data_IF_581488615273
#
_entry.id   IF_581488615273
#
_cell.length_a   1.000
_cell.length_b   1.000
_cell.length_c   1.000
_cell.angle_alpha   90.00
_cell.angle_beta   90.00
_cell.angle_gamma   90.00
#
_symmetry.space_group_name_H-M   'P 1'
#
loop_
_entity.id
_entity.type
_entity.pdbx_description
1 polymer ?
#
# COMPACT_ATOMS: atom_id res chain seq x y z
N UNK A 1 -9.57 31.29 -31.97
CA UNK A 1 -8.54 30.26 -32.27
C UNK A 1 -7.29 30.17 -30.92
N UNK A 2 -7.42 28.87 -30.29
CA UNK A 2 -6.52 28.49 -29.22
C UNK A 2 -7.09 27.33 -28.45
N UNK A 3 -6.36 25.90 -29.36
CA UNK A 3 -7.04 24.85 -28.34
C UNK A 3 -6.16 24.30 -26.92
N UNK A 4 -6.73 23.84 -26.17
CA UNK A 4 -6.09 24.01 -24.91
C UNK A 4 -6.89 22.42 -24.79
N UNK A 5 -6.70 21.26 -24.96
CA UNK A 5 -7.01 19.79 -25.16
C UNK A 5 -6.48 19.58 -23.11
N UNK A 6 -7.14 20.12 -22.05
CA UNK A 6 -6.77 19.62 -20.70
C UNK A 6 -6.94 18.56 -20.44
N UNK A 7 -5.66 18.12 -20.25
CA UNK A 7 -5.40 16.43 -20.00
C UNK A 7 -6.13 15.84 -18.27
N UNK A 8 -7.21 15.43 -19.18
CA UNK A 8 -7.97 14.51 -18.23
C UNK A 8 -7.15 13.29 -17.23
N UNK A 9 -5.87 12.79 -17.91
CA UNK A 9 -4.92 12.15 -17.28
C UNK A 9 -4.29 12.59 -15.70
N UNK A 10 -4.79 13.73 -15.42
CA UNK A 10 -3.84 14.69 -14.26
C UNK A 10 -4.50 14.64 -12.91
N UNK A 11 -5.72 14.83 -13.50
CA UNK A 11 -6.43 15.24 -11.97
C UNK A 11 -7.31 13.65 -11.06
N UNK A 12 -7.03 12.59 -11.56
CA UNK A 12 -7.54 11.03 -10.74
C UNK A 12 -6.35 11.15 -9.63
N UNK A 13 -5.17 11.33 -9.71
CA UNK A 13 -4.63 10.96 -8.50
C UNK A 13 -4.69 12.16 -6.97
N UNK A 14 -4.97 13.26 -7.38
CA UNK A 14 -5.16 14.17 -5.33
C UNK A 14 -6.16 13.51 -4.85
N UNK A 15 -7.31 12.71 -5.14
CA UNK A 15 -8.68 13.10 -4.49
C UNK A 15 -8.81 11.89 -3.21
N UNK A 16 -7.30 11.04 -3.26
CA UNK A 16 -7.43 9.69 -2.23
C UNK A 16 -7.08 10.26 -0.37
N UNK A 17 -6.24 11.64 0.05
CA UNK A 17 -5.77 11.94 0.99
C UNK A 17 -6.70 12.94 2.17
N UNK A 18 -7.70 13.00 1.99
CA UNK A 18 -8.49 13.46 3.06
C UNK A 18 -9.67 12.82 3.60
N UNK A 19 -9.81 12.77 5.12
CA UNK A 19 -10.31 11.50 5.78
C UNK A 19 -10.78 10.39 5.99
N UNK A 20 -10.24 9.20 6.84
CA UNK A 20 -10.55 8.50 7.75
C UNK A 20 -11.27 6.97 6.95
N UNK A 21 -11.09 7.11 5.49
CA UNK A 21 -11.58 6.10 4.79
C UNK A 21 -10.85 5.58 4.25
N UNK A 22 -10.95 4.43 3.85
CA UNK A 22 -9.58 3.92 3.41
C UNK A 22 -10.09 3.96 1.88
N UNK A 23 -8.97 3.50 0.59
CA UNK A 23 -9.80 3.66 -1.07
C UNK A 23 -11.07 2.39 -1.19
N UNK A 24 -11.56 3.40 -1.74
CA UNK A 24 -12.84 2.25 -2.47
C UNK A 24 -12.40 1.11 -3.35
N UNK A 25 -13.10 0.41 -3.48
CA UNK A 25 -12.54 -1.01 -4.23
C UNK A 25 -11.99 -0.76 -6.10
N UNK A 26 -12.60 0.57 -6.62
CA UNK A 26 -12.02 0.84 -8.05
C UNK A 26 -11.12 1.42 -7.86
N UNK A 27 -10.63 2.49 -6.87
CA UNK A 27 -9.32 3.35 -6.35
C UNK A 27 -8.32 1.90 -6.10
N UNK A 28 -8.86 1.10 -5.34
CA UNK A 28 -7.47 0.21 -5.39
C UNK A 28 -7.09 -0.67 -6.40
N UNK A 29 -8.47 -0.94 -6.84
CA UNK A 29 -7.80 -1.81 -8.21
C UNK A 29 -6.58 -0.74 -9.37
N UNK A 30 -7.34 0.57 -9.60
CA UNK A 30 -6.71 1.38 -10.39
C UNK A 30 -5.28 1.16 -9.80
N UNK A 31 -5.00 1.72 -8.40
CA UNK A 31 -3.60 1.84 -7.71
C UNK A 31 -2.95 0.83 -7.84
N UNK A 32 -3.43 -0.53 -7.92
CA UNK A 32 -2.64 -1.83 -8.21
C UNK A 32 -2.52 -1.96 -9.76
N UNK A 33 -2.70 -1.78 -11.00
CA UNK A 33 -2.37 -1.58 -12.18
C UNK A 33 -1.53 -0.61 -12.45
N UNK A 34 -1.49 0.61 -11.62
CA UNK A 34 -0.72 1.61 -11.76
C UNK A 34 0.44 1.46 -11.39
N UNK A 35 1.05 0.34 -10.13
CA UNK A 35 1.99 -0.34 -9.71
C UNK A 35 2.64 -1.53 -10.34
N UNK A 36 1.36 -1.79 -10.97
CA UNK A 36 2.33 -2.98 -11.98
C UNK A 36 2.67 -2.65 -12.88
N UNK A 37 2.39 -1.67 -13.87
CA UNK A 37 3.41 -0.82 -14.55
C UNK A 37 4.06 0.04 -14.25
N UNK A 38 4.12 0.90 -12.94
CA UNK A 38 4.92 1.80 -13.07
C UNK A 38 5.69 1.07 -11.86
N UNK A 39 7.07 1.14 -11.87
CA UNK A 39 7.93 0.88 -10.76
C UNK A 39 8.54 2.27 -9.79
N UNK A 40 7.99 4.08 -10.31
CA UNK A 40 8.21 4.92 -9.74
C UNK A 40 7.10 5.05 -9.00
N UNK A 41 5.43 4.76 -9.12
CA UNK A 41 4.77 4.28 -8.81
C UNK A 41 4.50 3.26 -7.09
N UNK A 42 5.30 2.51 -7.33
CA UNK A 42 5.75 1.12 -6.43
C UNK A 42 6.41 1.68 -5.57
N UNK A 43 7.63 2.74 -6.27
CA UNK A 43 8.66 3.06 -5.15
C UNK A 43 7.64 4.05 -4.42
N UNK A 44 7.01 4.98 -4.83
CA UNK A 44 6.05 5.64 -4.25
C UNK A 44 5.04 5.68 -2.81
N UNK A 45 4.47 4.37 -3.35
CA UNK A 45 3.70 3.82 -2.65
C UNK A 45 4.34 3.29 -1.01
N UNK A 46 5.26 2.62 -1.33
CA UNK A 46 6.54 1.65 -0.65
C UNK A 46 7.30 2.75 0.27
N UNK A 47 7.34 4.33 0.36
CA UNK A 47 7.64 5.33 0.75
C UNK A 47 6.62 5.96 1.75
N UNK A 48 5.63 6.07 1.22
CA UNK A 48 3.85 6.77 1.65
C UNK A 48 3.66 5.63 2.87
N UNK A 49 3.62 4.08 2.97
CA UNK A 49 3.66 3.35 3.73
C UNK A 49 4.33 3.47 4.87
N UNK A 50 5.73 3.72 4.25
CA UNK A 50 6.65 3.68 5.44
C UNK A 50 6.59 5.14 6.10
N UNK A 51 5.97 6.03 5.88
CA UNK A 51 5.58 7.26 6.63
C UNK A 51 4.65 6.94 7.43
N UNK A 52 3.60 6.14 7.09
CA UNK A 52 2.88 5.77 8.29
C UNK A 52 2.78 5.38 9.16
N UNK A 53 4.18 4.27 9.29
CA UNK A 53 4.42 3.29 10.81
C UNK A 53 4.57 4.49 12.17
N UNK A 54 3.61 4.29 13.34
CA UNK A 54 3.64 4.59 14.39
C UNK A 54 5.10 3.72 15.51
N UNK A 55 5.33 4.11 16.36
CA UNK A 55 6.62 3.10 16.92
C UNK A 55 5.99 2.06 17.67
N UNK A 56 4.85 1.75 17.76
CA UNK A 56 4.17 0.45 18.45
C UNK A 56 3.99 -0.32 16.93
N UNK A 57 3.78 0.07 15.86
CA UNK A 57 3.59 -0.31 14.79
C UNK A 57 4.80 -1.74 14.30
N UNK A 58 6.12 -0.50 14.32
CA UNK A 58 7.67 -0.81 14.22
C UNK A 58 7.71 -2.42 14.88
N UNK A 59 7.22 -2.14 16.26
CA UNK A 59 7.88 -3.48 17.25
C UNK A 59 6.69 -4.32 16.88
N UNK A 60 5.39 -4.49 16.55
CA UNK A 60 4.49 -5.26 15.75
C UNK A 60 5.29 -5.82 14.88
N UNK A 61 5.78 -5.22 13.59
CA UNK A 61 6.19 -5.40 12.38
C UNK A 61 7.18 -6.18 12.46
N UNK A 62 8.47 -5.61 13.51
CA UNK A 62 10.05 -6.22 13.53
C UNK A 62 9.61 -7.73 14.59
N UNK A 63 8.33 -7.79 15.37
CA UNK A 63 7.95 -9.43 15.45
C UNK A 63 7.57 -10.37 14.58
N UNK A 64 6.66 -9.67 13.36
CA UNK A 64 5.41 -10.66 12.68
C UNK A 64 6.59 -11.18 11.36
N UNK A 65 7.84 -10.19 11.53
CA UNK A 65 8.68 -10.27 10.16
C UNK A 65 10.08 -10.81 10.29
N UNK A 66 10.26 -11.06 11.86
CA UNK A 66 11.31 -11.65 12.86
C UNK A 66 12.46 -10.91 11.90
N UNK A 67 12.43 -9.75 12.11
CA UNK A 67 13.84 -8.74 11.95
C UNK A 67 14.22 -7.54 12.52
N UNK A 68 15.09 -7.43 12.84
CA UNK A 68 15.55 -5.69 13.57
C UNK A 68 14.71 -4.26 13.50
N UNK A 69 14.31 -4.19 14.23
CA UNK A 69 13.52 -2.51 14.14
C UNK A 69 13.76 -1.44 13.38
N UNK A 70 15.14 -1.69 13.29
CA UNK A 70 15.78 -0.35 11.82
C UNK A 70 15.12 -0.98 10.51
N UNK A 71 15.03 -2.18 10.30
CA UNK A 71 14.31 -2.79 8.92
C UNK A 71 12.84 -2.97 8.77
N UNK A 72 12.33 -3.23 10.06
CA UNK A 72 10.65 -3.52 10.36
C UNK A 72 9.76 -2.89 9.27
N UNK A 73 9.82 -1.47 8.63
CA UNK A 73 9.42 -0.58 7.86
C UNK A 73 9.73 -1.17 6.76
N UNK A 74 10.61 -0.77 5.97
CA UNK A 74 11.38 -0.94 4.67
C UNK A 74 10.75 -2.32 4.38
N UNK A 75 10.69 -3.21 5.38
CA UNK A 75 10.88 -4.66 4.84
C UNK A 75 9.05 -5.11 4.62
N UNK A 76 8.48 -4.76 5.90
CA UNK A 76 7.03 -4.65 5.56
C UNK A 76 6.22 -4.13 4.75
N UNK A 77 6.83 -2.91 4.45
CA UNK A 77 5.89 -1.94 3.49
C UNK A 77 6.66 -3.06 1.46
N UNK A 78 7.67 -3.38 1.83
CA UNK A 78 8.62 -4.08 0.34
C UNK A 78 7.32 -5.59 0.17
N UNK A 79 7.13 -6.34 1.75
CA UNK A 79 6.46 -7.30 1.49
C UNK A 79 4.85 -6.94 0.91
N UNK A 80 4.46 -6.20 1.34
CA UNK A 80 2.77 -5.65 1.10
C UNK A 80 3.25 -5.58 -0.18
N UNK A 81 3.61 -4.33 -0.38
CA UNK A 81 3.43 -3.77 -1.88
C UNK A 81 3.66 -5.03 -2.75
N UNK A 82 4.51 -5.28 -2.86
CA UNK A 82 4.99 -6.99 -3.82
C UNK A 82 3.53 -8.18 -3.85
N UNK A 83 3.20 -8.29 -2.24
CA UNK A 83 2.03 -8.89 -2.12
C UNK A 83 0.48 -8.71 -3.13
N UNK A 84 0.61 -6.97 -2.46
CA UNK A 84 -0.70 -6.64 -3.40
C UNK A 84 -0.63 -6.47 -4.99
N UNK A 85 0.92 -6.17 -5.57
CA UNK A 85 0.71 -6.42 -6.63
C UNK A 85 1.09 -7.59 -7.83
N UNK A 86 1.16 -8.63 -7.01
CA UNK A 86 1.29 -10.01 -7.50
C UNK A 86 0.15 -11.12 -7.24
N UNK A 87 -1.03 -10.08 -6.70
CA UNK A 87 -2.55 -10.24 -6.48
C UNK A 87 -2.51 -11.59 -5.04
N UNK A 88 -1.59 -11.39 -4.53
CA UNK A 88 -1.37 -12.11 -2.91
C UNK A 88 -2.14 -11.70 -2.18
N UNK A 89 -2.13 -10.37 -2.33
CA UNK A 89 -3.28 -9.84 -1.69
C UNK A 89 -4.08 -8.81 -2.18
N UNK A 90 -5.86 -8.95 -1.70
CA UNK A 90 -6.79 -8.13 -2.10
C UNK A 90 -7.33 -6.84 -1.77
N UNK A 91 -8.42 -6.25 -1.80
CA UNK A 91 -8.72 -5.24 -1.13
C UNK A 91 -9.22 -5.70 0.29
N UNK A 92 -10.22 -6.74 0.22
CA UNK A 92 -10.98 -7.23 1.42
C UNK A 92 -9.16 -7.16 2.70
N UNK A 93 -8.20 -8.23 1.91
CA UNK A 93 -7.54 -7.58 3.31
C UNK A 93 -6.52 -6.60 3.37
N UNK A 94 -6.64 -5.20 2.52
CA UNK A 94 -6.03 -4.36 2.86
C UNK A 94 -7.30 -4.08 3.63
N UNK A 95 -8.61 -3.39 3.85
CA UNK A 95 -9.53 -2.71 4.09
C UNK A 95 -9.62 -3.28 6.12
N UNK A 96 -9.34 -5.21 5.74
CA UNK A 96 -9.16 -5.86 7.24
C UNK A 96 -7.80 -4.99 8.06
N UNK A 97 -7.20 -4.73 7.52
CA UNK A 97 -5.88 -4.06 8.06
C UNK A 97 -6.23 -2.62 8.54
N UNK A 98 -6.43 -2.12 7.46
CA UNK A 98 -7.19 -0.67 8.07
C UNK A 98 -8.03 -0.69 9.37
N UNK A 99 -8.75 -1.92 9.64
CA UNK A 99 -9.24 -1.75 10.75
C UNK A 99 -9.40 -2.57 11.92
N UNK A 100 -7.83 -2.37 11.38
CA UNK A 100 -6.70 -3.13 12.39
C UNK A 100 -6.82 -4.70 12.95
N UNK A 101 -7.69 -5.55 11.81
CA UNK A 101 -7.99 -6.96 11.92
C UNK A 101 -7.02 -7.80 10.65
N UNK A 102 -5.87 -7.91 11.10
CA UNK A 102 -5.18 -8.04 9.35
C UNK A 102 -6.04 -9.78 9.73
N UNK A 103 -6.01 -10.35 8.21
CA UNK A 103 -6.00 -11.79 7.89
C UNK A 103 -4.57 -12.64 8.18
N UNK A 104 -5.22 -13.90 8.34
CA UNK A 104 -3.58 -15.34 8.15
C UNK A 104 -2.83 -15.14 6.85
N UNK A 105 -3.91 -14.34 5.99
CA UNK A 105 -3.18 -14.36 4.81
C UNK A 105 -2.22 -13.07 4.43
N UNK A 106 -2.31 -11.96 5.32
CA UNK A 106 -1.53 -11.01 5.71
C UNK A 106 -0.32 -11.49 6.14
N UNK A 107 -0.54 -11.95 7.72
CA UNK A 107 0.78 -12.39 8.67
C UNK A 107 1.57 -13.52 7.85
N UNK A 108 0.82 -14.45 6.73
CA UNK A 108 1.79 -15.16 6.04
C UNK A 108 2.33 -14.33 4.57
N UNK A 109 1.72 -13.45 4.23
CA UNK A 109 3.01 -12.43 3.35
C UNK A 109 4.12 -12.09 4.51
N UNK A 110 3.62 -11.27 5.39
CA UNK A 110 4.69 -10.77 6.41
C UNK A 110 6.06 -11.64 6.91
N UNK A 111 5.50 -12.83 6.74
CA UNK A 111 6.51 -14.06 6.92
C UNK A 111 7.05 -14.52 6.44
N UNK A 112 6.74 -13.94 4.97
CA UNK A 112 7.43 -14.20 3.49
C UNK A 112 6.92 -15.63 3.28
N UNK A 113 5.88 -16.34 3.34
CA UNK A 113 5.15 -17.47 2.90
C UNK A 113 3.71 -17.49 2.68
#
# INVERSE_FOLDING_TARGET
>A
MMKNGYRIGAVLLAAVLMAGCGPTKPQFQVAVETMKGSKRARDKVTADCIAGFTQTGVQGAALVLDVPEKDAKRVACQRMVAAITAGRLDYEDLQSMIAKRPTAKVVRVMQNR
#
